data_IF_373608179231
#
_entry.id   IF_373608179231
#
_cell.length_a   1.000
_cell.length_b   1.000
_cell.length_c   1.000
_cell.angle_alpha   90.00
_cell.angle_beta   90.00
_cell.angle_gamma   90.00
#
_symmetry.space_group_name_H-M   'P 1'
#
loop_
_entity.id
_entity.type
_entity.pdbx_description
1 polymer ?
#
# COMPACT_ATOMS: atom_id res chain seq x y z
N UNK A 1 -31.85 -17.03 15.98
CA UNK A 1 -32.42 -15.91 15.63
C UNK A 1 -32.37 -14.98 17.02
N UNK A 2 -31.13 -14.46 17.99
CA UNK A 2 -31.23 -13.50 18.68
C UNK A 2 -30.98 -12.03 18.16
N UNK A 3 -31.86 -11.35 17.99
CA UNK A 3 -31.64 -10.20 17.13
C UNK A 3 -31.30 -9.33 17.63
N UNK A 4 -30.47 -8.45 16.65
CA UNK A 4 -29.21 -7.18 16.69
C UNK A 4 -30.07 -6.12 17.65
N UNK A 5 -31.57 -6.58 17.73
CA UNK A 5 -32.72 -5.63 18.71
C UNK A 5 -32.15 -5.60 20.47
N UNK A 6 -31.82 -6.77 20.83
CA UNK A 6 -31.72 -7.11 22.46
C UNK A 6 -30.44 -6.49 22.56
N UNK A 7 -29.12 -6.46 21.38
CA UNK A 7 -28.01 -6.28 22.14
C UNK A 7 -27.64 -4.72 22.13
N UNK A 8 -28.08 -3.50 21.06
CA UNK A 8 -28.23 -2.91 20.80
C UNK A 8 -28.58 -2.24 22.02
N UNK A 9 -29.45 -2.50 22.60
CA UNK A 9 -30.03 -1.75 23.88
C UNK A 9 -29.10 -2.07 25.31
N UNK A 10 -28.59 -2.76 25.05
CA UNK A 10 -27.01 -2.80 26.41
C UNK A 10 -25.41 -2.50 25.96
N UNK A 11 -25.22 -2.35 24.98
CA UNK A 11 -23.85 -1.62 24.82
C UNK A 11 -23.92 -0.42 23.89
N UNK A 12 -23.45 1.16 24.38
CA UNK A 12 -23.47 2.10 23.58
C UNK A 12 -22.38 2.47 22.85
N UNK A 13 -21.54 1.85 22.73
CA UNK A 13 -20.37 1.75 21.85
C UNK A 13 -19.97 0.98 20.51
N UNK A 14 -20.82 1.65 19.55
CA UNK A 14 -20.45 0.64 17.53
C UNK A 14 -18.98 0.25 17.79
N UNK A 15 -17.90 0.80 18.13
CA UNK A 15 -16.69 0.53 17.77
C UNK A 15 -16.24 -1.05 18.70
N UNK A 16 -16.68 -1.23 19.44
CA UNK A 16 -16.44 -2.68 19.82
C UNK A 16 -17.06 -3.69 19.56
N UNK A 17 -18.16 -3.72 18.07
CA UNK A 17 -18.53 -4.91 17.38
C UNK A 17 -17.49 -5.27 16.32
N UNK A 18 -15.87 -4.39 16.30
CA UNK A 18 -15.26 -4.63 15.22
C UNK A 18 -14.05 -5.04 15.48
N UNK A 19 -13.97 -5.12 16.51
CA UNK A 19 -12.49 -5.72 17.14
C UNK A 19 -11.92 -7.02 18.00
N UNK A 20 -13.31 -7.36 18.43
CA UNK A 20 -13.17 -8.59 19.17
C UNK A 20 -13.91 -9.98 18.05
N UNK A 21 -12.79 -10.38 17.41
CA UNK A 21 -12.98 -11.42 16.86
C UNK A 21 -14.61 -11.71 15.75
N UNK A 22 -13.92 -12.09 14.70
CA UNK A 22 -14.74 -11.98 13.41
C UNK A 22 -15.93 -12.00 12.97
N UNK A 23 -15.78 -10.71 12.47
CA UNK A 23 -17.42 -10.71 11.68
C UNK A 23 -16.69 -9.33 10.89
N UNK A 24 -16.44 -9.76 9.77
CA UNK A 24 -17.12 -8.75 8.23
C UNK A 24 -17.53 -10.02 7.44
N UNK A 25 -18.71 -9.59 6.85
CA UNK A 25 -19.62 -10.20 5.69
C UNK A 25 -18.30 -10.02 4.63
N UNK A 26 -18.35 -11.47 4.26
CA UNK A 26 -17.19 -12.28 3.48
C UNK A 26 -17.82 -11.55 1.72
N UNK A 27 -16.64 -11.33 0.86
CA UNK A 27 -16.45 -10.75 -0.25
C UNK A 27 -17.99 -10.89 -1.02
N UNK A 28 -18.37 -12.37 -0.59
CA UNK A 28 -19.49 -12.67 -1.65
C UNK A 28 -20.48 -12.80 -0.78
N UNK A 29 -21.19 -12.11 0.64
CA UNK A 29 -22.49 -12.57 0.94
C UNK A 29 -22.89 -11.40 0.46
N UNK A 30 -24.60 -11.73 -0.38
CA UNK A 30 -25.43 -11.19 -0.61
C UNK A 30 -25.73 -10.21 0.60
N UNK A 31 -26.08 -8.85 -0.37
CA UNK A 31 -26.22 -7.52 0.37
C UNK A 31 -27.74 -7.86 1.11
N UNK A 32 -28.05 -7.79 2.32
CA UNK A 32 -29.57 -7.44 2.69
C UNK A 32 -29.94 -6.52 3.23
N UNK A 33 -30.96 -5.87 3.65
CA UNK A 33 -31.13 -4.44 4.08
C UNK A 33 -30.85 -4.07 5.26
N UNK A 34 -30.43 -4.93 5.74
CA UNK A 34 -29.88 -5.06 7.41
C UNK A 34 -28.22 -4.16 7.44
N UNK A 35 -27.24 -3.90 6.57
CA UNK A 35 -26.14 -3.89 6.21
C UNK A 35 -26.44 -2.02 5.74
N UNK A 36 -27.59 -1.81 5.03
CA UNK A 36 -27.53 -0.43 4.67
C UNK A 36 -28.60 -0.01 5.67
N UNK A 37 -28.78 -0.23 6.86
CA UNK A 37 -29.84 -0.03 7.82
C UNK A 37 -29.06 0.09 8.93
N UNK A 38 -28.05 -0.63 9.21
CA UNK A 38 -26.16 -0.30 10.13
C UNK A 38 -26.24 1.03 9.70
N UNK A 39 -25.29 1.24 8.15
CA UNK A 39 -24.21 1.90 7.76
C UNK A 39 -25.29 3.13 8.08
N UNK A 40 -26.54 3.43 8.06
CA UNK A 40 -28.02 4.82 8.15
C UNK A 40 -27.57 5.22 9.63
N UNK A 41 -27.47 4.21 10.34
CA UNK A 41 -27.78 3.80 12.18
C UNK A 41 -26.65 4.82 12.12
N UNK A 42 -25.36 4.06 12.03
CA UNK A 42 -24.00 4.70 11.96
C UNK A 42 -23.79 5.99 11.99
N UNK A 43 -24.57 6.32 10.79
CA UNK A 43 -24.22 7.92 10.21
C UNK A 43 -25.16 8.80 10.88
N UNK A 44 -26.72 8.50 11.44
CA UNK A 44 -27.36 9.39 12.25
C UNK A 44 -26.80 9.16 13.50
N UNK A 45 -25.71 8.39 14.78
CA UNK A 45 -25.32 8.35 15.38
C UNK A 45 -23.78 8.89 15.54
N UNK A 46 -23.57 9.27 14.44
CA UNK A 46 -21.95 10.23 13.73
C UNK A 46 -20.79 9.05 14.65
N UNK A 47 -21.35 7.57 14.49
CA UNK A 47 -20.27 6.59 14.84
C UNK A 47 -19.38 6.12 14.08
N UNK A 48 -19.67 6.47 12.36
CA UNK A 48 -19.18 6.14 11.24
C UNK A 48 -17.97 6.00 11.37
N UNK A 49 -17.36 7.26 11.88
CA UNK A 49 -16.24 7.89 11.81
C UNK A 49 -15.63 7.26 13.01
N UNK A 50 -16.23 6.97 14.25
CA UNK A 50 -15.70 6.60 15.46
C UNK A 50 -14.35 5.70 15.66
N UNK A 51 -12.99 6.28 15.97
CA UNK A 51 -12.26 5.32 16.06
C UNK A 51 -11.89 4.56 17.44
N UNK A 52 -11.53 3.35 17.19
CA UNK A 52 -10.99 2.41 18.18
C UNK A 52 -10.08 2.92 19.20
N UNK A 53 -9.78 2.19 20.32
CA UNK A 53 -8.42 2.69 21.11
C UNK A 53 -7.14 2.88 20.29
N UNK A 54 -6.83 2.66 19.52
CA UNK A 54 -5.87 2.59 18.02
C UNK A 54 -5.62 3.62 17.29
N UNK A 55 -6.74 4.45 16.74
CA UNK A 55 -7.05 5.50 16.22
C UNK A 55 -7.72 4.85 15.01
N UNK A 56 -7.84 3.23 15.03
CA UNK A 56 -8.46 3.30 13.67
C UNK A 56 -10.17 3.22 13.55
N UNK A 57 -10.55 3.65 12.07
CA UNK A 57 -11.43 3.87 11.77
C UNK A 57 -12.17 2.43 10.64
N UNK A 58 -13.66 2.69 10.63
CA UNK A 58 -14.22 1.12 9.96
C UNK A 58 -13.53 1.13 9.30
N UNK A 59 -13.62 2.68 8.04
CA UNK A 59 -12.70 2.73 6.49
C UNK A 59 -11.20 2.36 6.95
N UNK A 60 -10.58 2.27 7.58
CA UNK A 60 -9.68 1.25 7.88
C UNK A 60 -9.51 -0.04 8.30
N UNK A 61 -10.56 -0.26 8.52
CA UNK A 61 -10.46 -1.69 9.01
C UNK A 61 -10.75 -2.99 7.51
N UNK A 62 -11.74 -1.81 6.97
CA UNK A 62 -12.21 -2.40 5.53
C UNK A 62 -11.16 -2.29 4.59
N UNK A 63 -10.30 -1.88 4.96
CA UNK A 63 -9.26 -1.39 3.81
C UNK A 63 -8.15 -2.34 4.24
N UNK A 64 -7.84 -2.54 5.78
CA UNK A 64 -6.94 -3.41 6.15
C UNK A 64 -7.22 -4.68 5.54
N UNK A 65 -8.33 -5.04 5.20
CA UNK A 65 -8.45 -5.91 4.77
C UNK A 65 -9.25 -6.46 2.97
N UNK A 66 -8.97 -5.32 2.02
CA UNK A 66 -9.17 -5.11 1.04
C UNK A 66 -10.28 -5.21 0.31
N UNK A 67 -11.91 -5.03 1.14
CA UNK A 67 -13.00 -5.38 1.07
C UNK A 67 -13.20 -4.31 0.74
N UNK A 68 -13.28 -3.73 -1.04
CA UNK A 68 -13.48 -2.68 -1.73
C UNK A 68 -14.94 -2.45 -1.10
N UNK A 69 -16.13 -3.36 -1.13
CA UNK A 69 -17.66 -3.00 -1.00
C UNK A 69 -17.41 -1.88 -0.11
N UNK A 70 -16.98 -2.75 1.24
CA UNK A 70 -17.61 -1.95 2.71
C UNK A 70 -16.71 -0.53 2.28
N UNK A 71 -15.66 -0.58 2.16
CA UNK A 71 -15.16 0.73 1.68
C UNK A 71 -15.74 1.97 1.05
N UNK A 72 -15.98 1.32 -0.08
CA UNK A 72 -17.29 2.02 -1.14
C UNK A 72 -18.29 2.61 -0.13
N UNK A 73 -19.06 1.72 0.60
CA UNK A 73 -20.60 1.80 1.27
C UNK A 73 -20.44 3.12 2.72
N UNK A 74 -19.03 2.62 2.92
CA UNK A 74 -18.72 3.40 4.33
C UNK A 74 -18.68 4.89 3.55
N UNK A 75 -17.93 5.41 2.65
CA UNK A 75 -17.49 6.24 2.36
C UNK A 75 -19.10 7.12 1.72
N UNK A 76 -19.98 6.14 0.85
CA UNK A 76 -20.66 6.81 0.28
C UNK A 76 -22.27 7.20 1.47
N UNK A 77 -21.88 6.93 3.25
CA UNK A 77 -22.36 7.45 3.91
C UNK A 77 -21.89 8.11 4.77
N UNK A 78 -21.15 9.10 4.60
CA UNK A 78 -20.37 10.24 5.13
C UNK A 78 -18.69 9.76 6.12
N UNK A 79 -18.52 8.56 5.28
CA UNK A 79 -17.16 7.95 6.52
C UNK A 79 -16.31 8.99 5.67
N UNK A 80 -14.88 9.19 7.02
CA UNK A 80 -13.94 9.93 6.04
C UNK A 80 -12.36 9.03 5.99
N UNK A 81 -11.98 9.17 4.75
CA UNK A 81 -10.76 8.43 4.82
C UNK A 81 -9.70 8.83 5.03
N UNK A 82 -9.92 10.16 5.80
CA UNK A 82 -8.32 10.69 6.58
C UNK A 82 -7.32 10.23 7.48
N UNK A 83 -8.61 10.08 8.29
CA UNK A 83 -8.21 9.56 10.45
C UNK A 83 -7.09 8.41 9.96
N UNK A 84 -6.37 8.64 10.82
CA UNK A 84 -4.90 8.07 10.86
C UNK A 84 -4.54 7.52 12.16
N UNK A 85 -4.39 6.25 12.11
CA UNK A 85 -3.94 5.42 13.69
C UNK A 85 -2.90 6.06 14.38
N UNK A 86 -3.15 5.44 16.05
CA UNK A 86 -1.67 5.77 16.41
C UNK A 86 -0.21 5.69 16.34
N UNK A 87 -0.28 5.23 14.58
CA UNK A 87 1.05 5.11 14.30
C UNK A 87 0.70 6.02 12.87
N UNK A 88 0.03 6.77 12.78
CA UNK A 88 0.03 7.43 11.23
C UNK A 88 -0.57 7.03 10.39
N UNK A 89 -0.57 5.72 10.24
CA UNK A 89 -1.47 4.76 9.24
C UNK A 89 -2.69 5.25 8.45
N UNK A 90 -2.68 5.62 7.60
CA UNK A 90 -3.97 5.75 7.01
C UNK A 90 -4.76 4.83 6.37
N UNK A 91 -5.91 4.47 6.05
CA UNK A 91 -6.67 3.68 5.55
C UNK A 91 -6.15 3.22 4.04
N UNK A 92 -5.55 4.69 3.30
CA UNK A 92 -5.04 4.25 2.04
C UNK A 92 -4.19 3.59 2.36
N UNK A 93 -2.71 3.60 3.62
CA UNK A 93 -1.72 2.75 3.70
C UNK A 93 -2.31 1.12 4.20
N UNK A 94 -2.65 1.31 4.33
CA UNK A 94 -3.76 -0.18 4.87
C UNK A 94 -3.99 -1.18 3.30
N UNK A 95 -4.71 -0.21 2.84
CA UNK A 95 -5.27 -0.55 1.49
C UNK A 95 -3.87 -0.92 0.48
N UNK A 96 -2.76 -0.04 0.36
CA UNK A 96 -1.80 -0.20 -0.02
C UNK A 96 -1.16 -1.29 -0.07
N UNK A 97 -0.95 -1.19 1.20
CA UNK A 97 -0.11 -2.74 2.17
C UNK A 97 -0.71 -4.11 1.56
N UNK A 98 -2.37 -4.20 1.28
CA UNK A 98 -3.12 -5.23 1.08
C UNK A 98 -3.34 -5.35 -0.58
N UNK A 99 -2.21 -4.77 -1.27
CA UNK A 99 -2.41 -4.65 -2.88
C UNK A 99 -3.53 -4.93 -3.46
N UNK A 100 -4.39 -4.30 -2.84
CA UNK A 100 -6.50 -3.67 -3.34
C UNK A 100 -6.25 -2.74 -3.85
N UNK A 101 -5.93 -2.67 -5.49
CA UNK A 101 -5.92 -1.79 -6.73
C UNK A 101 -7.41 -0.69 -6.57
N UNK A 102 -8.53 -1.55 -6.11
CA UNK A 102 -9.95 -1.18 -6.41
C UNK A 102 -10.11 -0.37 -5.14
N UNK A 103 -9.94 -0.99 -4.25
CA UNK A 103 -9.49 -0.23 -2.61
C UNK A 103 -9.00 1.32 -2.69
N UNK A 104 -8.12 0.69 -3.48
CA UNK A 104 -7.13 2.41 -2.92
C UNK A 104 -7.44 3.69 -4.20
N UNK A 105 -7.82 2.89 -5.06
CA UNK A 105 -9.22 4.15 -5.95
C UNK A 105 -10.01 4.54 -5.16
N UNK A 106 -10.90 3.89 -4.71
CA UNK A 106 -11.92 4.29 -4.47
C UNK A 106 -11.70 5.25 -2.96
N UNK A 107 -10.36 4.85 -2.53
CA UNK A 107 -9.88 5.77 -1.26
C UNK A 107 -9.43 7.37 -1.87
N UNK A 108 -8.73 6.94 -2.66
CA UNK A 108 -8.08 8.14 -3.47
C UNK A 108 -9.02 9.29 -4.53
N UNK A 109 -10.12 8.40 -4.77
CA UNK A 109 -11.55 9.30 -5.31
C UNK A 109 -12.21 10.10 -4.28
N UNK A 110 -12.12 9.50 -3.24
CA UNK A 110 -12.64 10.36 -1.73
C UNK A 110 -11.63 11.12 -1.06
N UNK A 111 -10.74 11.14 -1.75
CA UNK A 111 -10.06 12.27 -1.23
C UNK A 111 -9.06 12.01 -0.53
N UNK A 112 -8.73 10.18 -0.01
CA UNK A 112 -7.71 10.25 0.77
C UNK A 112 -6.10 10.85 0.23
N UNK A 113 -5.18 11.34 1.57
CA UNK A 113 -3.78 12.02 0.99
C UNK A 113 -2.35 10.64 0.46
N UNK A 114 -2.52 10.88 -0.57
CA UNK A 114 -1.49 9.97 -0.94
C UNK A 114 -0.33 10.62 -0.52
N UNK A 115 0.15 11.48 0.18
CA UNK A 115 1.47 11.90 0.38
C UNK A 115 0.85 11.64 2.15
N UNK A 116 0.69 11.47 2.38
CA UNK A 116 0.56 11.32 4.17
C UNK A 116 1.56 10.13 4.33
N UNK A 117 2.34 10.54 5.45
CA UNK A 117 3.60 9.34 6.36
C UNK A 117 3.38 9.05 7.61
N UNK A 118 3.40 7.51 7.31
CA UNK A 118 3.34 6.73 8.58
C UNK A 118 4.77 6.46 9.06
N UNK A 119 4.22 6.02 10.13
CA UNK A 119 5.71 5.82 11.05
C UNK A 119 5.81 4.44 11.68
N UNK A 120 6.64 3.88 12.19
CA UNK A 120 6.76 2.51 12.44
C UNK A 120 5.98 2.27 14.02
N UNK A 121 5.97 1.51 14.69
CA UNK A 121 5.45 0.45 16.21
C UNK A 121 5.83 1.47 17.46
N UNK A 122 7.12 1.38 17.21
CA UNK A 122 7.84 2.38 17.84
C UNK A 122 7.60 4.03 17.89
N UNK A 123 6.44 4.61 16.57
CA UNK A 123 6.61 5.93 16.91
C UNK A 123 7.98 7.00 16.27
N UNK A 124 9.18 6.21 16.39
CA UNK A 124 10.69 6.32 15.92
C UNK A 124 10.95 7.05 14.73
N UNK A 125 10.69 6.38 13.97
CA UNK A 125 10.84 5.88 12.30
C UNK A 125 9.72 6.24 11.39
N UNK A 126 9.94 6.87 10.38
CA UNK A 126 8.91 6.97 8.96
C UNK A 126 8.99 5.64 8.58
N UNK A 127 7.63 5.04 8.40
CA UNK A 127 7.88 4.47 7.48
C UNK A 127 7.61 4.45 5.97
N UNK A 128 7.02 5.66 5.73
CA UNK A 128 6.96 6.47 4.50
C UNK A 128 5.24 6.10 3.77
N UNK A 129 5.01 6.85 2.93
CA UNK A 129 4.05 7.53 1.95
C UNK A 129 2.59 6.05 1.40
N UNK A 130 1.96 5.94 1.22
CA UNK A 130 1.21 5.27 1.00
C UNK A 130 2.28 4.37 -0.12
N UNK A 131 2.84 5.12 -1.45
CA UNK A 131 3.58 4.18 -2.01
C UNK A 131 4.78 3.83 -1.68
N UNK A 132 5.47 3.87 -0.21
CA UNK A 132 6.20 2.99 0.09
C UNK A 132 6.21 1.79 1.00
N UNK A 133 4.67 2.13 1.12
CA UNK A 133 3.81 1.14 2.02
C UNK A 133 3.81 0.11 1.36
N UNK A 134 3.29 -0.12 0.00
CA UNK A 134 3.00 -1.27 -1.04
C UNK A 134 4.14 -1.94 -0.27
N UNK A 135 3.32 -3.43 -0.38
CA UNK A 135 3.99 -4.58 0.63
C UNK A 135 5.31 -4.41 0.01
N UNK A 136 5.95 -4.35 1.44
CA UNK A 136 7.63 -4.96 1.30
C UNK A 136 8.45 -5.21 -0.04
N UNK A 137 8.78 -4.48 -0.92
CA UNK A 137 9.28 -4.71 -2.51
C UNK A 137 10.70 -4.80 -1.67
N UNK A 138 10.53 -6.41 -1.19
CA UNK A 138 11.71 -7.04 -1.03
C UNK A 138 11.63 -8.61 -0.25
N UNK A 139 10.45 -8.69 0.39
CA UNK A 139 10.53 -9.75 1.11
C UNK A 139 10.02 -11.42 0.85
N UNK A 140 10.49 -11.69 -0.14
CA UNK A 140 10.96 -13.11 -0.42
C UNK A 140 9.30 -13.99 -0.86
N UNK A 141 7.97 -13.23 -1.24
CA UNK A 141 7.43 -13.62 -1.62
C UNK A 141 6.06 -12.99 -2.62
N UNK A 142 6.33 -12.85 -3.91
CA UNK A 142 5.06 -12.29 -4.58
C UNK A 142 4.63 -11.03 -4.79
N UNK A 143 5.64 -10.13 -5.70
CA UNK A 143 4.99 -9.25 -6.43
C UNK A 143 4.15 -9.88 -7.60
N UNK A 144 2.57 -9.47 -7.40
CA UNK A 144 1.70 -9.62 -8.17
C UNK A 144 1.36 -8.30 -8.88
N UNK A 145 0.32 -8.59 -9.99
CA UNK A 145 0.10 -7.95 -11.31
C UNK A 145 -0.33 -6.86 -10.17
N UNK A 146 -1.39 -6.76 -9.38
CA UNK A 146 -1.98 -5.91 -8.36
C UNK A 146 -1.02 -4.90 -7.98
N UNK A 147 -0.08 -5.36 -7.22
CA UNK A 147 1.19 -4.33 -7.16
C UNK A 147 1.36 -3.32 -8.02
N UNK A 148 1.81 -3.45 -8.93
CA UNK A 148 1.35 -2.65 -9.92
C UNK A 148 0.69 -1.58 -10.73
N UNK A 149 -0.60 -2.43 -10.16
CA UNK A 149 -2.15 -1.78 -10.39
C UNK A 149 -1.90 -0.66 -9.44
N UNK A 150 -1.33 -0.76 -8.22
CA UNK A 150 -2.08 0.19 -7.13
C UNK A 150 -0.88 1.23 -7.22
N UNK A 151 0.53 0.63 -7.65
CA UNK A 151 1.67 2.01 -7.47
C UNK A 151 1.31 2.72 -9.13
N UNK A 152 0.75 1.76 -10.26
CA UNK A 152 0.34 3.03 -11.50
C UNK A 152 -1.15 3.96 -10.84
N UNK A 153 -1.76 3.53 -10.25
CA UNK A 153 -3.20 4.08 -9.51
C UNK A 153 -2.59 5.27 -8.85
N UNK A 154 -1.53 5.01 -7.30
CA UNK A 154 -0.87 5.83 -6.73
C UNK A 154 -0.09 6.84 -7.30
N UNK A 155 0.86 6.50 -8.43
CA UNK A 155 1.21 7.51 -9.19
C UNK A 155 0.00 8.78 -9.97
N UNK A 156 -0.85 8.34 -10.96
CA UNK A 156 -1.40 8.88 -11.32
C UNK A 156 -2.65 9.67 -10.75
N UNK A 157 -2.52 9.66 -9.28
CA UNK A 157 -3.06 10.49 -8.64
C UNK A 157 -2.48 11.74 -7.77
N UNK A 158 -0.77 11.68 -8.31
CA UNK A 158 0.37 12.31 -8.05
C UNK A 158 0.87 11.88 -6.84
N UNK A 159 0.75 10.49 -6.45
CA UNK A 159 1.76 10.36 -5.21
C UNK A 159 3.08 10.65 -5.80
N UNK A 160 4.16 11.48 -5.05
CA UNK A 160 5.22 11.51 -4.93
C UNK A 160 6.19 10.41 -4.97
N UNK A 161 6.85 9.96 -6.17
CA UNK A 161 8.31 8.99 -6.24
C UNK A 161 9.57 9.77 -5.26
N UNK A 162 9.49 10.33 -4.67
CA UNK A 162 11.05 10.88 -4.09
C UNK A 162 10.65 11.14 -3.31
N UNK A 163 9.96 10.68 -2.19
CA UNK A 163 10.16 10.94 -0.82
C UNK A 163 11.00 9.87 -0.23
N UNK A 164 11.65 10.18 0.54
CA UNK A 164 12.89 9.82 1.24
C UNK A 164 13.00 9.79 2.97
N UNK A 165 13.40 8.75 3.42
CA UNK A 165 13.67 8.57 4.89
C UNK A 165 15.60 7.99 5.18
N UNK A 166 15.98 9.46 5.59
CA UNK A 166 16.86 8.79 6.19
C UNK A 166 16.90 7.88 7.26
N UNK A 167 17.65 6.92 7.56
CA UNK A 167 18.26 6.06 8.58
C UNK A 167 19.10 6.13 8.89
N UNK A 168 19.74 5.00 9.91
CA UNK A 168 21.26 5.45 10.03
C UNK A 168 22.32 4.98 9.51
N UNK A 169 21.83 4.37 8.48
CA UNK A 169 23.29 3.56 7.66
C UNK A 169 23.09 3.56 6.31
N UNK A 170 21.46 4.09 5.83
CA UNK A 170 21.39 4.32 4.39
C UNK A 170 20.03 5.58 3.69
N UNK A 171 19.53 5.77 3.25
CA UNK A 171 18.58 6.95 2.32
C UNK A 171 17.56 5.44 1.89
N UNK A 172 16.45 5.58 2.51
CA UNK A 172 15.30 5.11 2.05
C UNK A 172 14.46 5.53 0.84
N UNK A 173 14.74 5.37 -0.02
CA UNK A 173 13.90 6.05 -0.87
C UNK A 173 12.36 5.17 -1.64
N UNK A 174 11.96 5.53 -2.42
CA UNK A 174 10.99 4.44 -3.35
C UNK A 174 11.33 3.12 -4.61
N UNK A 175 12.69 3.82 -4.69
CA UNK A 175 13.68 3.23 -5.76
C UNK A 175 14.90 1.72 -4.60
N UNK A 176 14.78 1.95 -3.47
CA UNK A 176 15.83 1.69 -2.66
C UNK A 176 15.22 0.34 -2.34
N UNK A 177 14.18 -0.05 -1.70
CA UNK A 177 13.60 -1.71 -1.87
C UNK A 177 13.18 -2.63 -2.85
N UNK A 178 12.99 -2.00 -4.07
CA UNK A 178 13.05 -2.79 -5.23
C UNK A 178 14.24 -3.11 -6.07
N UNK A 179 15.32 -2.34 -5.34
CA UNK A 179 16.56 -2.22 -5.72
C UNK A 179 17.45 -3.67 -4.99
N UNK A 180 16.76 -3.29 -3.83
CA UNK A 180 17.79 -4.73 -2.91
C UNK A 180 16.87 -5.75 -3.23
N UNK A 181 15.68 -6.23 -3.50
CA UNK A 181 15.20 -7.34 -4.04
C UNK A 181 15.67 -7.62 -5.09
N UNK A 182 15.78 -7.31 -5.91
CA UNK A 182 16.48 -7.58 -7.17
C UNK A 182 17.62 -8.15 -7.07
N UNK A 183 18.61 -7.29 -6.35
CA UNK A 183 20.37 -7.39 -5.46
C UNK A 183 20.40 -9.15 -4.89
N UNK A 184 19.20 -9.04 -3.88
CA UNK A 184 18.75 -10.58 -3.50
C UNK A 184 18.88 -11.55 -4.62
N UNK A 185 17.62 -11.46 -5.49
CA UNK A 185 17.30 -12.40 -6.33
C UNK A 185 18.44 -12.46 -6.94
N UNK A 186 19.83 -11.67 -6.98
CA UNK A 186 21.72 -12.01 -7.99
C UNK A 186 22.15 -12.57 -6.90
N UNK A 187 21.98 -12.45 -6.01
CA UNK A 187 23.19 -13.05 -4.59
C UNK A 187 23.16 -14.21 -4.30
N UNK A 188 21.47 -14.40 -4.54
CA UNK A 188 20.28 -16.00 -4.06
C UNK A 188 19.53 -16.71 -5.20
N UNK A 189 20.17 -17.13 -6.53
CA UNK A 189 19.37 -17.32 -7.56
C UNK A 189 18.40 -18.66 -7.28
N UNK A 190 19.15 -19.29 -6.16
CA UNK A 190 18.27 -20.35 -6.07
C UNK A 190 17.26 -20.79 -4.55
N UNK A 191 16.59 -19.35 -4.19
CA UNK A 191 15.63 -19.21 -3.13
C UNK A 191 14.72 -19.47 -3.03
N UNK A 192 14.47 -19.05 -4.42
CA UNK A 192 12.67 -18.60 -5.06
C UNK A 192 12.87 -19.52 -5.70
N UNK A 193 11.95 -20.98 -5.21
CA UNK A 193 12.34 -22.21 -6.61
C UNK A 193 11.12 -22.49 -7.84
N UNK A 194 10.05 -21.75 -7.86
CA UNK A 194 9.05 -21.68 -8.25
C UNK A 194 8.15 -21.01 -9.53
N UNK A 195 9.17 -19.51 -9.38
CA UNK A 195 9.40 -18.55 -10.96
C UNK A 195 10.01 -17.29 -10.42
N UNK A 196 11.03 -17.46 -10.43
CA UNK A 196 11.81 -16.22 -9.97
C UNK A 196 12.33 -15.43 -11.04
N UNK A 197 12.28 -16.02 -12.39
CA UNK A 197 11.58 -14.51 -13.89
C UNK A 197 10.83 -13.87 -13.50
N UNK A 198 9.60 -14.60 -13.68
CA UNK A 198 7.98 -13.63 -13.52
C UNK A 198 8.69 -12.64 -12.18
N UNK A 199 8.62 -12.70 -11.28
CA UNK A 199 8.72 -11.96 -9.87
C UNK A 199 9.67 -10.67 -10.51
N UNK A 200 11.36 -10.84 -10.94
CA UNK A 200 11.93 -9.73 -11.28
C UNK A 200 11.79 -9.24 -12.71
N UNK A 201 11.11 -9.57 -13.32
CA UNK A 201 10.39 -8.97 -14.47
C UNK A 201 8.89 -7.60 -14.10
N UNK A 202 8.56 -8.46 -12.97
CA UNK A 202 7.53 -7.48 -11.90
C UNK A 202 8.35 -6.15 -11.48
N UNK A 203 9.28 -6.46 -11.13
CA UNK A 203 10.41 -5.78 -10.29
C UNK A 203 10.78 -4.75 -11.09
N UNK A 204 11.14 -4.83 -11.93
CA UNK A 204 11.68 -3.89 -12.74
C UNK A 204 10.17 -3.22 -13.54
N UNK A 205 9.05 -3.87 -13.83
CA UNK A 205 7.68 -2.42 -14.34
C UNK A 205 7.93 -1.93 -13.00
N UNK A 206 7.70 -2.26 -11.95
CA UNK A 206 7.35 -1.40 -10.71
C UNK A 206 9.00 -0.25 -10.68
N UNK A 207 10.10 -0.73 -11.11
CA UNK A 207 10.82 0.48 -11.22
C UNK A 207 10.75 1.42 -12.29
N UNK A 208 10.60 1.18 -13.30
CA UNK A 208 9.93 1.46 -14.68
C UNK A 208 9.30 2.81 -14.70
N UNK A 209 8.22 2.42 -13.36
CA UNK A 209 7.01 2.85 -13.39
C UNK A 209 7.25 4.13 -12.58
N UNK A 210 8.31 3.65 -11.38
CA UNK A 210 9.00 5.01 -11.34
C UNK A 210 10.12 5.77 -11.69
N UNK A 211 10.76 5.38 -12.24
CA UNK A 211 11.49 6.50 -13.17
C UNK A 211 10.58 7.48 -13.69
N UNK A 212 10.38 6.61 -15.01
CA UNK A 212 8.93 7.44 -15.56
C UNK A 212 8.27 8.41 -14.87
N UNK A 213 7.75 8.42 -13.55
CA UNK A 213 7.37 8.88 -12.71
C UNK A 213 8.19 10.44 -11.82
N UNK A 214 9.41 9.90 -12.58
CA UNK A 214 10.77 10.69 -11.97
C UNK A 214 11.19 10.85 -10.70
N UNK A 215 10.99 9.36 -10.17
CA UNK A 215 11.93 8.80 -8.88
C UNK A 215 13.53 9.00 -9.45
N UNK A 216 14.46 9.68 -8.58
CA UNK A 216 15.85 9.43 -8.32
C UNK A 216 16.66 8.66 -7.57
N UNK A 217 17.70 8.04 -7.64
CA UNK A 217 18.54 7.10 -7.10
C UNK A 217 19.56 8.33 -5.98
N UNK A 218 18.93 7.96 -4.65
CA UNK A 218 20.09 8.39 -3.77
C UNK A 218 21.44 7.51 -3.74
N UNK A 219 22.16 8.15 -4.64
CA UNK A 219 23.39 7.63 -4.42
C UNK A 219 23.92 6.08 -4.27
N UNK A 220 23.76 4.93 -5.35
CA UNK A 220 24.37 3.92 -5.28
C UNK A 220 25.16 3.38 -6.31
N UNK A 221 26.22 3.58 -7.07
CA UNK A 221 26.70 3.05 -8.02
C UNK A 221 26.84 1.37 -8.53
N UNK A 222 26.50 0.90 -6.93
CA UNK A 222 26.74 -0.60 -6.80
C UNK A 222 25.64 -1.63 -7.30
N UNK A 223 24.71 -0.81 -7.56
CA UNK A 223 23.19 -1.81 -8.12
C UNK A 223 23.53 -1.97 -9.09
N UNK A 224 23.92 -1.69 -9.98
CA UNK A 224 24.26 -1.20 -12.02
C UNK A 224 24.58 -2.81 -12.15
N UNK A 225 25.84 -3.14 -11.63
CA UNK A 225 26.53 -4.38 -12.44
C UNK A 225 25.75 -5.97 -12.08
N UNK A 226 25.10 -5.95 -10.81
CA UNK A 226 24.42 -7.16 -10.33
C UNK A 226 22.74 -7.42 -11.28
N UNK A 227 22.20 -5.68 -11.24
CA UNK A 227 20.96 -6.08 -11.76
C UNK A 227 21.32 -5.98 -13.78
N UNK A 228 22.49 -5.74 -14.09
CA UNK A 228 22.26 -6.17 -14.99
C UNK A 228 23.11 -7.80 -15.51
N UNK A 229 23.79 -8.12 -14.82
CA UNK A 229 23.62 -9.86 -14.86
C UNK A 229 22.02 -10.38 -14.70
N UNK A 230 21.55 -10.04 -13.94
CA UNK A 230 19.81 -10.76 -14.47
C UNK A 230 18.74 -10.47 -15.37
N UNK A 231 19.15 -9.62 -16.37
CA UNK A 231 18.77 -8.99 -17.60
C UNK A 231 18.55 -9.89 -18.75
N UNK A 232 18.92 -11.57 -18.84
CA UNK A 232 19.24 -12.07 -20.06
C UNK A 232 17.82 -11.79 -20.72
N UNK A 233 17.76 -11.68 -21.47
CA UNK A 233 16.01 -11.00 -22.35
C UNK A 233 15.89 -9.16 -22.37
N UNK A 234 15.86 -9.01 -20.99
CA UNK A 234 15.39 -7.39 -20.30
C UNK A 234 16.27 -6.24 -20.71
N UNK A 235 17.57 -6.45 -21.52
CA UNK A 235 18.77 -5.40 -21.50
C UNK A 235 18.01 -4.11 -21.91
N UNK A 236 17.46 -4.54 -22.93
CA UNK A 236 16.93 -2.83 -23.46
C UNK A 236 15.57 -2.05 -22.13
N UNK A 237 15.32 -2.66 -21.73
CA UNK A 237 14.47 -1.94 -20.34
C UNK A 237 15.28 -1.51 -19.59
N UNK A 238 16.55 -1.90 -19.24
CA UNK A 238 17.35 -0.69 -18.41
C UNK A 238 18.27 -0.29 -18.95
N UNK A 239 18.91 -0.13 -20.05
CA UNK A 239 19.31 0.73 -21.17
C UNK A 239 18.80 1.43 -20.96
N UNK A 240 17.45 2.15 -21.24
CA UNK A 240 16.22 3.33 -21.23
C UNK A 240 16.62 3.48 -19.56
N UNK A 241 15.87 2.40 -18.76
CA UNK A 241 16.25 3.11 -17.64
C UNK A 241 17.22 3.75 -17.05
N UNK A 242 18.09 2.97 -17.32
CA UNK A 242 19.63 3.49 -16.60
C UNK A 242 19.92 4.70 -17.65
N UNK A 243 19.94 5.21 -18.83
CA UNK A 243 20.27 6.68 -19.45
C UNK A 243 18.87 7.42 -18.72
N UNK A 244 17.71 7.17 -18.18
CA UNK A 244 16.76 8.31 -17.42
C UNK A 244 17.17 8.20 -15.91
N UNK A 245 17.76 7.70 -15.16
CA UNK A 245 17.99 7.46 -13.86
C UNK A 245 19.43 8.05 -13.84
N UNK A 246 20.59 8.16 -14.90
CA UNK A 246 21.79 8.85 -15.09
C UNK A 246 22.04 9.46 -16.48
N UNK A 247 21.29 10.53 -16.34
CA UNK A 247 21.46 11.47 -17.32
C UNK A 247 22.62 11.96 -17.61
N UNK A 248 23.95 11.46 -18.47
CA UNK A 248 25.32 12.02 -18.59
C UNK A 248 25.96 11.98 -17.57
N UNK A 249 26.34 10.58 -16.91
CA UNK A 249 27.89 10.33 -16.79
C UNK A 249 28.84 10.89 -17.76
N UNK A 250 28.81 11.90 -17.87
CA UNK A 250 30.31 11.79 -19.15
C UNK A 250 31.55 11.11 -18.48
N UNK A 251 31.65 9.72 -19.19
CA UNK A 251 32.28 8.79 -19.16
C UNK A 251 33.77 9.79 -19.72
N UNK A 252 34.16 10.54 -19.11
CA UNK A 252 35.38 11.13 -19.68
C UNK A 252 36.82 9.85 -19.81
N UNK A 253 36.98 9.61 -20.82
CA UNK A 253 38.07 8.68 -21.76
C UNK A 253 39.23 8.21 -20.67
#
# INVERSE_FOLDING_TARGET
>A
MRCLRTYADTHPEPAHYFCQGGFLIAPDTPIDNEETRYLQILRQTNAINSETRSGRTLVYEAASRGNTHLVERLLDHDAYPHYIDDFGSSALHAAAKQQAPTTVAALLQAGADAHHVSFNEFGAIARGTPLHVCPEICSSSKISAETIEVVCILLSYGAGPNYAVAMDDCTETSLSRPLKALRRSIDYPNLDTITPERSDHLVLEVLKLLVDAGARVADSADITIGVVAKMGGYEWLWEEMRSQLMPNQIIDP
#
